data_IF_869070092064
#
_entry.id   IF_869070092064
#
_cell.length_a   1.000
_cell.length_b   1.000
_cell.length_c   1.000
_cell.angle_alpha   90.00
_cell.angle_beta   90.00
_cell.angle_gamma   90.00
#
_symmetry.space_group_name_H-M   'P 1'
#
loop_
_entity.id
_entity.type
_entity.pdbx_description
1 polymer ?
#
# COMPACT_ATOMS: atom_id res chain seq x y z
N UNK A 1 -13.44 9.70 5.00
CA UNK A 1 -14.31 10.01 4.03
C UNK A 1 -13.52 9.82 2.77
N UNK A 2 -12.47 9.94 2.64
CA UNK A 2 -11.91 9.95 1.05
C UNK A 2 -11.64 8.33 0.39
N UNK A 3 -11.09 7.40 1.89
CA UNK A 3 -10.89 6.11 1.72
C UNK A 3 -12.16 5.19 1.11
N UNK A 4 -12.75 5.46 1.44
CA UNK A 4 -14.02 5.04 1.40
C UNK A 4 -15.02 5.50 -0.30
N UNK A 5 -15.06 6.28 -0.55
CA UNK A 5 -14.97 6.91 -1.59
C UNK A 5 -14.25 6.48 -3.07
N UNK A 6 -12.84 6.12 -2.34
CA UNK A 6 -12.15 5.40 -3.15
C UNK A 6 -12.51 4.03 -3.30
N UNK A 7 -12.25 3.56 -2.41
CA UNK A 7 -12.79 2.47 -3.06
C UNK A 7 -14.18 1.64 -3.57
N UNK A 8 -15.13 2.56 -2.97
CA UNK A 8 -16.35 2.06 -4.16
C UNK A 8 -15.74 2.78 -5.56
N UNK A 9 -14.56 3.70 -6.21
CA UNK A 9 -14.69 3.97 -7.19
C UNK A 9 -13.66 2.69 -7.69
N UNK A 10 -12.77 2.45 -7.26
CA UNK A 10 -11.89 1.25 -7.54
C UNK A 10 -13.08 -0.11 -8.18
N UNK A 11 -13.76 -0.24 -7.22
CA UNK A 11 -14.54 -1.37 -7.36
C UNK A 11 -15.42 -1.40 -8.95
N UNK A 12 -16.12 0.19 -8.63
CA UNK A 12 -16.88 0.34 -10.17
C UNK A 12 -15.80 0.07 -11.96
N UNK A 13 -14.40 0.56 -10.91
CA UNK A 13 -13.28 0.31 -12.54
C UNK A 13 -13.15 -1.34 -12.72
N UNK A 14 -14.06 -2.33 -11.64
CA UNK A 14 -13.39 -3.89 -11.78
C UNK A 14 -12.22 -4.49 -10.90
N UNK A 15 -11.48 -3.28 -10.18
CA UNK A 15 -10.51 -3.98 -9.15
C UNK A 15 -11.36 -4.38 -7.34
N UNK A 16 -10.34 -5.30 -7.17
CA UNK A 16 -10.85 -6.11 -5.79
C UNK A 16 -10.29 -5.29 -4.93
N UNK A 17 -11.41 -4.95 -4.20
CA UNK A 17 -11.42 -4.02 -2.91
C UNK A 17 -11.68 -4.45 -1.90
N UNK A 18 -10.62 -4.84 -0.64
CA UNK A 18 -11.16 -5.07 0.57
C UNK A 18 -10.42 -4.41 1.81
N UNK A 19 -11.27 -4.09 2.87
CA UNK A 19 -11.18 -2.50 4.19
C UNK A 19 -10.91 -3.79 5.17
N UNK A 20 -9.99 -3.40 5.54
CA UNK A 20 -9.72 -4.22 7.17
C UNK A 20 -9.14 -5.93 6.77
N UNK A 21 -8.63 -5.91 5.62
CA UNK A 21 -8.18 -6.83 5.40
C UNK A 21 -7.30 -7.77 6.13
N UNK A 22 -7.34 -8.82 6.76
CA UNK A 22 -5.89 -9.28 7.19
C UNK A 22 -5.39 -10.56 6.31
N UNK A 23 -4.13 -10.27 6.36
CA UNK A 23 -3.35 -11.19 5.56
C UNK A 23 -2.55 -11.84 6.69
N UNK A 24 -2.47 -12.76 6.74
CA UNK A 24 -1.35 -14.01 7.21
C UNK A 24 0.21 -13.97 6.39
N UNK A 25 1.52 -13.45 6.79
CA UNK A 25 2.71 -13.42 6.02
C UNK A 25 3.29 -14.63 6.23
N UNK A 26 4.46 -14.53 5.45
CA UNK A 26 5.44 -15.97 5.85
C UNK A 26 5.50 -16.60 7.18
N UNK A 27 5.86 -15.64 7.72
CA UNK A 27 6.01 -15.76 9.36
C UNK A 27 5.20 -16.58 10.03
N UNK A 28 3.95 -16.59 9.76
CA UNK A 28 2.82 -17.02 10.34
C UNK A 28 2.13 -15.81 11.00
N UNK A 29 2.25 -14.32 10.98
CA UNK A 29 2.00 -13.50 11.83
C UNK A 29 0.89 -12.73 10.82
N UNK A 30 -0.55 -12.48 11.49
CA UNK A 30 -1.38 -11.71 10.84
C UNK A 30 -1.14 -10.32 10.96
N UNK A 31 -1.07 -9.71 9.75
CA UNK A 31 -0.93 -8.07 8.81
C UNK A 31 -2.52 -7.94 9.18
N UNK A 32 -2.95 -6.64 9.93
CA UNK A 32 -4.20 -6.35 9.46
C UNK A 32 -3.44 -4.83 8.73
N UNK A 33 -4.50 -5.15 7.23
CA UNK A 33 -4.59 -3.65 6.37
C UNK A 33 -5.52 -3.07 5.80
N UNK A 34 -5.90 -1.38 6.17
CA UNK A 34 -6.90 -1.20 6.20
C UNK A 34 -7.31 -0.87 4.99
N UNK A 35 -6.80 -1.11 3.65
CA UNK A 35 -7.48 -1.49 2.58
C UNK A 35 -6.41 -2.10 1.69
N UNK A 36 -7.21 -2.89 1.07
CA UNK A 36 -6.49 -4.04 0.04
C UNK A 36 -7.07 -3.92 -1.50
N UNK A 37 -6.09 -3.21 -2.25
CA UNK A 37 -6.64 -3.59 -3.43
C UNK A 37 -6.08 -4.68 -4.22
N UNK A 38 -6.74 -5.40 -5.40
CA UNK A 38 -5.92 -6.05 -6.38
C UNK A 38 -6.60 -5.88 -7.97
N UNK A 39 -5.68 -6.06 -8.78
CA UNK A 39 -5.93 -6.05 -10.07
C UNK A 39 -5.97 -7.42 -10.45
N UNK A 40 -7.18 -7.47 -11.10
CA UNK A 40 -7.69 -9.17 -11.42
C UNK A 40 -7.54 -9.96 -12.52
N UNK A 41 -6.83 -8.51 -13.28
CA UNK A 41 -6.42 -8.79 -14.68
C UNK A 41 -4.85 -9.57 -14.74
N UNK A 42 -4.09 -8.63 -13.81
CA UNK A 42 -2.60 -9.30 -14.20
C UNK A 42 -1.88 -9.79 -12.40
N UNK A 43 -3.11 -9.75 -11.68
CA UNK A 43 -2.67 -10.30 -10.00
C UNK A 43 -1.95 -9.16 -9.45
N UNK A 44 -1.51 -8.44 -9.29
CA UNK A 44 -0.79 -7.20 -9.05
C UNK A 44 -1.53 -6.53 -7.16
N UNK A 45 -1.01 -6.49 -6.17
CA UNK A 45 -1.77 -6.05 -5.14
C UNK A 45 -1.47 -5.27 -4.53
N UNK A 46 -1.51 -4.47 -4.09
CA UNK A 46 -1.47 -2.94 -2.94
C UNK A 46 -1.88 -2.68 -2.01
N UNK A 47 -1.47 -3.07 -0.78
CA UNK A 47 -1.92 -2.61 0.64
C UNK A 47 -2.05 -0.95 0.23
N UNK A 48 -2.70 0.12 0.86
CA UNK A 48 -2.52 1.10 1.05
C UNK A 48 -2.93 1.54 3.03
N UNK A 49 -2.37 2.18 3.41
CA UNK A 49 -1.95 2.95 4.61
C UNK A 49 -2.45 4.40 5.04
N UNK A 50 -2.72 4.79 6.11
CA UNK A 50 -2.93 5.91 6.49
C UNK A 50 -1.91 6.63 7.50
N UNK A 51 -1.29 7.56 7.72
CA UNK A 51 -0.67 8.06 8.72
C UNK A 51 -1.40 8.73 9.33
N UNK A 52 -1.69 8.67 10.61
CA UNK A 52 -2.77 8.94 11.82
C UNK A 52 -1.94 9.73 12.97
N UNK A 53 -0.29 9.82 12.50
CA UNK A 53 0.39 10.82 13.27
C UNK A 53 1.40 10.32 13.90
N UNK A 54 1.67 9.58 13.81
CA UNK A 54 3.07 8.40 14.46
C UNK A 54 3.54 7.51 13.19
N UNK A 55 4.19 8.82 12.24
CA UNK A 55 4.74 8.29 10.59
C UNK A 55 5.65 7.15 11.43
N UNK A 56 6.30 7.21 12.06
CA UNK A 56 7.90 6.30 12.75
C UNK A 56 7.10 4.85 12.58
N UNK A 57 6.19 4.65 13.70
CA UNK A 57 5.77 3.66 14.37
C UNK A 57 5.02 2.88 12.88
N UNK A 58 4.36 3.42 12.06
CA UNK A 58 3.24 3.32 11.18
C UNK A 58 4.36 3.12 9.66
N UNK A 59 5.20 3.47 9.67
CA UNK A 59 6.83 3.26 8.85
C UNK A 59 7.27 1.85 9.16
N UNK A 60 7.47 1.36 10.48
CA UNK A 60 8.01 -0.06 10.85
C UNK A 60 7.26 -0.76 10.41
N UNK A 61 5.77 -0.65 10.81
CA UNK A 61 4.62 -1.70 10.55
C UNK A 61 4.63 -1.84 8.98
N UNK A 62 4.77 -1.11 8.03
CA UNK A 62 4.83 -1.16 7.20
C UNK A 62 5.99 -2.29 6.13
N UNK A 63 7.02 -1.23 6.89
CA UNK A 63 8.88 -2.30 6.73
C UNK A 63 8.37 -3.61 7.30
N UNK A 64 7.88 -4.36 8.07
CA UNK A 64 7.54 -5.73 8.65
C UNK A 64 6.61 -6.20 7.95
N UNK A 65 5.55 -5.84 7.30
CA UNK A 65 4.37 -6.10 6.31
C UNK A 65 5.07 -6.70 5.24
N UNK A 66 5.78 -5.50 4.48
CA UNK A 66 6.27 -5.91 3.35
C UNK A 66 7.56 -6.91 3.19
N UNK A 67 8.55 -7.64 4.22
CA UNK A 67 9.66 -8.40 4.46
C UNK A 67 8.56 -9.68 4.34
N UNK A 68 7.39 -9.39 5.32
CA UNK A 68 6.77 -10.57 5.56
C UNK A 68 5.43 -11.28 4.40
N UNK A 69 4.84 -10.33 4.13
CA UNK A 69 3.92 -10.75 2.47
C UNK A 69 4.68 -10.65 1.17
N UNK A 70 5.57 -9.44 0.83
CA UNK A 70 6.04 -9.32 -0.58
C UNK A 70 5.18 -8.03 -1.00
N UNK A 71 4.16 -7.83 -0.39
CA UNK A 71 3.11 -7.38 -1.09
C UNK A 71 3.69 -5.80 -1.42
N UNK A 72 3.34 -4.89 -2.49
CA UNK A 72 3.57 -3.61 -2.91
C UNK A 72 2.94 -2.59 -1.36
N UNK A 73 3.33 -1.40 -1.14
CA UNK A 73 3.03 -0.73 0.07
C UNK A 73 2.96 0.59 -0.06
N UNK A 74 2.21 1.42 -0.26
CA UNK A 74 1.70 3.45 -0.04
C UNK A 74 1.20 3.60 1.11
N UNK A 75 1.90 4.50 1.61
CA UNK A 75 1.53 5.20 2.53
C UNK A 75 0.76 6.60 2.55
N UNK A 76 -0.17 6.93 2.62
CA UNK A 76 -0.43 8.17 2.70
C UNK A 76 -0.68 9.07 3.81
N UNK A 77 0.41 9.61 3.64
CA UNK A 77 0.47 10.64 4.64
C UNK A 77 0.64 12.50 3.51
N UNK A 78 0.59 13.28 4.64
CA UNK A 78 0.65 14.64 4.26
C UNK A 78 2.42 15.57 4.91
N UNK A 79 3.08 14.11 5.71
CA UNK A 79 4.38 14.74 5.51
C UNK A 79 4.91 14.37 4.41
N UNK A 80 6.19 14.90 3.89
CA UNK A 80 7.16 14.65 3.04
C UNK A 80 8.11 13.57 4.16
N UNK A 81 7.84 12.52 4.11
CA UNK A 81 8.76 11.29 4.58
C UNK A 81 9.09 10.91 3.43
N UNK A 82 10.26 10.29 3.07
CA UNK A 82 10.53 9.28 2.14
C UNK A 82 11.89 7.99 2.81
N UNK A 83 10.82 6.92 2.63
CA UNK A 83 11.38 5.28 3.72
C UNK A 83 11.41 4.55 2.09
N UNK A 84 12.95 4.00 2.48
CA UNK A 84 13.54 3.09 1.22
C UNK A 84 12.16 1.42 1.19
N UNK A 85 11.54 1.57 0.37
CA UNK A 85 10.42 0.55 -0.03
C UNK A 85 9.19 0.94 0.15
N UNK A 86 9.04 1.69 1.20
CA UNK A 86 7.42 2.38 1.10
C UNK A 86 7.17 3.75 0.26
N UNK A 87 6.24 3.43 -0.67
CA UNK A 87 5.96 4.93 -1.26
C UNK A 87 4.99 5.67 -0.88
N UNK A 88 5.60 6.77 -0.02
CA UNK A 88 4.87 7.79 0.71
C UNK A 88 4.09 8.60 -1.02
N UNK A 89 3.12 8.95 -0.45
CA UNK A 89 1.87 9.40 -1.33
C UNK A 89 1.20 10.25 -0.29
N UNK A 90 1.39 11.71 -1.11
CA UNK A 90 0.56 13.01 -0.31
C UNK A 90 -0.77 13.07 -1.54
N UNK A 91 -1.85 12.62 -1.33
CA UNK A 91 -3.20 13.14 -1.95
C UNK A 91 -3.83 13.69 -1.11
N UNK A 92 -4.56 14.95 -2.59
CA UNK A 92 -5.24 16.16 -1.84
C UNK A 92 -6.74 15.58 -2.03
N UNK A 93 -7.05 14.95 -3.06
CA UNK A 93 -8.53 14.88 -3.30
C UNK A 93 -8.26 13.34 -4.08
N UNK A 94 -9.56 12.77 -3.88
CA UNK A 94 -9.71 11.47 -4.40
C UNK A 94 -9.15 11.12 -5.79
N UNK A 95 -9.30 12.01 -7.06
CA UNK A 95 -8.75 11.86 -8.40
C UNK A 95 -7.92 11.18 -8.06
N UNK A 96 -6.67 12.11 -7.65
CA UNK A 96 -5.21 11.58 -7.50
C UNK A 96 -5.02 10.67 -6.96
N UNK A 97 -5.55 10.60 -5.27
CA UNK A 97 -5.71 9.23 -5.12
C UNK A 97 -5.76 7.84 -5.78
N UNK A 98 -7.07 8.02 -6.78
CA UNK A 98 -7.05 6.94 -7.62
C UNK A 98 -6.08 6.67 -8.80
N UNK A 99 -5.54 7.78 -9.30
CA UNK A 99 -4.98 7.82 -10.06
C UNK A 99 -3.53 7.37 -9.69
N UNK A 100 -2.89 7.58 -8.49
CA UNK A 100 -2.02 6.76 -7.89
C UNK A 100 -2.52 5.04 -7.96
N UNK A 101 -2.91 4.78 -7.44
CA UNK A 101 -3.60 3.48 -6.95
C UNK A 101 -3.71 2.76 -8.19
N UNK A 102 -3.90 3.37 -9.31
CA UNK A 102 -4.42 2.66 -10.94
C UNK A 102 -2.45 2.82 -11.39
N UNK A 103 -1.84 3.52 -11.53
CA UNK A 103 -0.30 3.39 -12.28
C UNK A 103 0.23 2.70 -10.86
N UNK A 104 0.07 2.66 -9.75
CA UNK A 104 1.06 1.45 -9.09
C UNK A 104 0.50 0.27 -8.95
N UNK A 105 -0.83 -0.22 -9.46
CA UNK A 105 -1.41 -1.43 -9.85
C UNK A 105 -0.88 -2.06 -11.46
N UNK A 106 -0.98 -0.94 -11.97
CA UNK A 106 -0.58 -1.31 -13.55
C UNK A 106 0.76 -1.07 -13.91
N UNK A 107 1.40 -0.67 -13.56
CA UNK A 107 3.09 -0.71 -13.56
C UNK A 107 3.63 -0.47 -11.96
N UNK A 108 4.01 -1.71 -11.90
CA UNK A 108 4.28 -2.37 -10.51
C UNK A 108 5.66 -1.83 -10.54
N UNK A 109 6.25 -1.28 -9.89
CA UNK A 109 7.52 0.25 -9.87
C UNK A 109 8.10 -1.49 -8.82
N UNK A 110 9.10 -1.95 -9.24
CA UNK A 110 9.81 -3.12 -8.88
C UNK A 110 10.32 -2.70 -7.52
N UNK A 111 10.06 -2.55 -6.29
CA UNK A 111 10.82 -2.08 -4.69
C UNK A 111 12.69 -2.80 -5.50
N UNK A 112 13.28 -1.73 -5.46
CA UNK A 112 14.50 -2.67 -4.83
C UNK A 112 14.63 -2.66 -3.89
N UNK A 113 15.15 -4.24 -3.93
CA UNK A 113 15.86 -5.06 -2.80
C UNK A 113 16.63 -3.89 -1.74
N UNK A 114 16.24 -3.76 -0.99
CA UNK A 114 17.01 -3.58 0.21
C UNK A 114 17.61 -4.73 0.99
N UNK A 115 18.47 -5.62 0.12
CA UNK A 115 19.29 -6.69 0.06
C UNK A 115 20.94 -5.99 0.33
N UNK A 116 21.47 -4.98 0.41
CA UNK A 116 22.43 -4.66 -0.18
C UNK A 116 23.46 -5.13 0.24
N UNK A 117 24.24 -6.44 -0.39
CA UNK A 117 25.30 -7.43 0.04
C UNK A 117 26.15 -6.02 0.72
N UNK A 118 26.69 -6.30 1.85
CA UNK A 118 27.95 -6.12 2.29
C UNK A 118 28.78 -6.71 2.03
N UNK A 119 29.99 -5.99 1.15
CA UNK A 119 31.03 -6.70 0.99
C UNK A 119 32.19 -5.98 1.83
#
# INVERSE_FOLDING_TARGET
MIFKRAAEKLRKLGYTVKIDEEITGVSGVNHRIPLFVENPKNGNKLCIHIDEGNSELILLKLFSIYVDTGIQQLLLSNRKSIFKGVEVVNAKNVSELLDTIIESLESPKKQKNILTKTN
#
